data_IF_603826040984
#
_entry.id   IF_603826040984
#
_cell.length_a   1.000
_cell.length_b   1.000
_cell.length_c   1.000
_cell.angle_alpha   90.00
_cell.angle_beta   90.00
_cell.angle_gamma   90.00
#
_symmetry.space_group_name_H-M   'P 1'
#
loop_
_entity.id
_entity.type
_entity.pdbx_description
1 polymer ?
#
# COMPACT_ATOMS: atom_id res chain seq x y z
N UNK A 1 -5.17 5.06 7.60
CA UNK A 1 -4.80 5.43 8.91
C UNK A 1 -4.20 4.19 9.67
N UNK A 2 -3.82 2.76 9.31
CA UNK A 2 -2.84 1.84 9.90
C UNK A 2 -1.70 2.85 9.96
N UNK A 3 -0.94 2.99 8.99
CA UNK A 3 0.56 3.44 8.59
C UNK A 3 0.80 4.50 9.95
N UNK A 4 -0.20 5.36 10.17
CA UNK A 4 0.08 6.39 11.00
C UNK A 4 -0.19 6.38 12.58
N UNK A 5 -1.07 4.97 12.90
CA UNK A 5 -0.82 4.48 14.15
C UNK A 5 0.35 3.71 14.56
N UNK A 6 1.23 3.26 13.31
CA UNK A 6 2.40 2.70 13.90
C UNK A 6 3.25 3.17 13.96
N UNK A 7 3.57 4.67 13.00
CA UNK A 7 4.35 5.54 12.85
C UNK A 7 4.05 6.46 12.65
N UNK A 8 3.24 7.68 13.77
CA UNK A 8 2.80 8.96 13.98
C UNK A 8 3.51 10.11 13.17
N UNK A 9 4.98 9.78 13.61
CA UNK A 9 5.65 11.04 12.63
C UNK A 9 5.36 10.86 11.22
N UNK A 10 5.16 10.05 10.78
CA UNK A 10 5.08 9.78 9.37
C UNK A 10 4.28 11.00 8.61
N UNK A 11 4.76 11.37 7.54
CA UNK A 11 3.86 12.00 6.60
C UNK A 11 3.00 11.34 5.82
N UNK A 12 1.93 11.00 5.72
CA UNK A 12 0.76 10.00 4.56
C UNK A 12 -0.02 10.63 3.94
N UNK A 13 0.11 10.53 2.76
CA UNK A 13 -0.68 10.98 1.34
C UNK A 13 -1.39 9.83 1.23
N UNK A 14 -2.76 9.95 0.94
CA UNK A 14 -3.99 8.68 0.57
C UNK A 14 -4.66 9.51 -0.78
N UNK A 15 -4.31 8.93 -1.65
CA UNK A 15 -4.85 9.21 -3.14
C UNK A 15 -6.41 7.96 -3.64
N UNK A 16 -7.05 8.77 -3.95
CA UNK A 16 -8.11 7.79 -4.83
C UNK A 16 -8.93 8.74 -5.68
N UNK A 17 -9.05 7.72 -6.77
CA UNK A 17 -9.72 8.46 -8.13
C UNK A 17 -11.24 8.41 -7.40
N UNK A 18 -12.30 7.55 -7.02
CA UNK A 18 -13.60 7.75 -7.01
C UNK A 18 -13.77 8.90 -6.31
N UNK A 19 -14.89 9.66 -6.85
CA UNK A 19 -15.55 11.01 -6.18
C UNK A 19 -15.77 10.47 -4.62
N UNK A 20 -16.84 9.49 -4.71
CA UNK A 20 -17.72 8.58 -3.73
C UNK A 20 -16.84 8.20 -2.49
N UNK A 21 -16.01 7.16 -3.10
CA UNK A 21 -14.94 6.76 -2.48
C UNK A 21 -14.09 7.87 -1.21
N UNK A 22 -13.31 8.83 -2.27
CA UNK A 22 -13.05 10.00 -2.11
C UNK A 22 -13.64 10.97 -0.56
N UNK A 23 -14.90 10.92 -0.74
CA UNK A 23 -15.50 11.53 0.46
C UNK A 23 -15.21 11.10 1.56
N UNK A 24 -15.43 9.62 1.93
CA UNK A 24 -15.24 8.84 2.99
C UNK A 24 -13.65 9.06 3.33
N UNK A 25 -12.74 8.73 2.33
CA UNK A 25 -11.19 9.14 2.52
C UNK A 25 -11.30 10.54 3.33
N UNK A 26 -11.76 11.37 2.89
CA UNK A 26 -11.62 12.75 3.59
C UNK A 26 -12.30 12.60 5.15
N UNK A 27 -13.20 11.98 4.86
CA UNK A 27 -14.18 11.87 6.77
C UNK A 27 -13.19 11.48 7.12
N UNK A 28 -12.63 9.91 7.26
CA UNK A 28 -11.70 9.23 7.68
C UNK A 28 -10.36 10.31 8.36
N UNK A 29 -9.59 11.04 7.49
CA UNK A 29 -8.97 12.15 7.57
C UNK A 29 -8.82 12.61 8.58
N UNK A 30 -9.85 13.69 8.49
CA UNK A 30 -10.62 14.27 9.58
C UNK A 30 -11.29 14.21 10.59
N UNK A 31 -11.63 12.58 10.65
CA UNK A 31 -11.65 12.40 12.12
C UNK A 31 -10.70 11.48 13.33
N UNK A 32 -9.73 11.15 12.29
CA UNK A 32 -8.16 10.91 12.96
C UNK A 32 -7.32 12.65 13.22
N UNK A 33 -7.85 13.15 12.87
CA UNK A 33 -7.35 14.70 12.81
C UNK A 33 -7.82 15.08 14.09
N UNK A 34 -8.90 14.74 14.53
CA UNK A 34 -10.08 15.27 15.73
C UNK A 34 -9.82 14.25 17.03
N UNK A 35 -8.97 13.62 17.03
CA UNK A 35 -8.77 12.63 18.30
C UNK A 35 -10.56 11.64 18.28
N UNK A 36 -10.91 11.73 17.45
CA UNK A 36 -12.46 10.87 17.55
C UNK A 36 -12.50 9.87 16.83
N UNK A 37 -11.44 9.11 16.32
CA UNK A 37 -11.14 7.89 16.41
C UNK A 37 -12.00 7.12 16.84
N UNK A 38 -13.14 6.20 17.02
CA UNK A 38 -13.51 5.06 17.84
C UNK A 38 -12.68 4.35 18.99
N UNK A 39 -12.57 4.60 20.14
CA UNK A 39 -11.66 3.66 20.39
C UNK A 39 -11.88 2.50 20.20
N UNK A 40 -11.47 1.52 19.29
CA UNK A 40 -11.18 0.31 18.90
C UNK A 40 -9.62 -0.25 19.91
N UNK A 41 -10.68 -0.02 21.71
CA UNK A 41 -10.34 -0.98 22.42
C UNK A 41 -10.33 -2.18 21.90
N UNK A 42 -9.56 -3.58 21.43
CA UNK A 42 -9.95 -4.71 21.40
C UNK A 42 -9.77 -4.93 19.76
N UNK A 43 -8.96 -4.25 18.88
CA UNK A 43 -8.46 -5.14 17.83
C UNK A 43 -6.76 -5.60 17.62
N UNK A 44 -6.15 -6.65 18.24
CA UNK A 44 -4.87 -6.75 17.62
C UNK A 44 -4.33 -6.74 19.13
N UNK A 45 -4.39 -7.52 20.18
CA UNK A 45 -3.03 -7.82 20.94
C UNK A 45 -1.95 -8.11 20.35
N UNK A 46 -0.92 -7.81 20.92
CA UNK A 46 0.57 -8.00 20.26
C UNK A 46 1.15 -9.58 19.49
N UNK A 47 0.35 -10.29 20.03
CA UNK A 47 1.23 -12.05 20.53
C UNK A 47 0.90 -12.63 19.50
N UNK A 48 0.08 -11.91 18.07
CA UNK A 48 0.54 -12.80 16.81
C UNK A 48 1.65 -12.86 15.96
N UNK A 49 2.73 -11.40 16.16
CA UNK A 49 3.68 -11.42 15.87
C UNK A 49 4.55 -11.71 15.99
N UNK A 50 5.03 -12.44 16.85
CA UNK A 50 5.91 -13.06 17.84
C UNK A 50 6.70 -14.24 17.68
N UNK A 51 6.39 -14.95 16.79
CA UNK A 51 6.50 -16.55 16.62
C UNK A 51 7.07 -16.44 15.04
N UNK A 52 7.27 -15.58 14.32
CA UNK A 52 7.96 -15.84 12.95
C UNK A 52 9.16 -15.32 13.21
N UNK A 53 10.54 -16.14 12.23
CA UNK A 53 11.74 -15.76 12.56
C UNK A 53 12.15 -14.61 11.92
N UNK A 54 11.69 -13.63 12.10
CA UNK A 54 11.88 -12.60 11.32
C UNK A 54 13.12 -11.73 11.85
N UNK A 55 14.12 -11.21 11.66
CA UNK A 55 15.16 -10.38 12.40
C UNK A 55 14.19 -9.78 13.23
N UNK A 56 15.16 -9.35 14.42
CA UNK A 56 14.16 -8.61 15.35
C UNK A 56 13.92 -6.88 14.62
N UNK A 57 13.24 -6.37 14.44
CA UNK A 57 13.07 -5.05 13.76
C UNK A 57 13.50 -4.07 15.27
N UNK A 58 14.08 -3.85 15.54
CA UNK A 58 14.00 -2.95 16.99
C UNK A 58 13.04 -1.72 17.01
N UNK A 59 12.03 -2.26 17.51
CA UNK A 59 10.86 -1.27 17.66
C UNK A 59 11.08 0.32 18.90
N UNK A 60 11.96 -0.32 19.70
CA UNK A 60 12.25 0.80 20.52
C UNK A 60 12.43 2.53 20.54
N UNK A 61 13.10 2.80 19.30
CA UNK A 61 12.62 4.19 18.73
C UNK A 61 11.52 4.89 18.62
N UNK A 62 11.01 3.98 17.97
CA UNK A 62 9.75 4.15 16.78
C UNK A 62 8.63 4.08 18.43
N UNK A 63 8.91 3.45 19.11
CA UNK A 63 7.65 3.73 20.82
C UNK A 63 8.11 4.77 21.39
N UNK A 64 9.31 5.01 21.57
CA UNK A 64 9.52 6.18 22.60
C UNK A 64 9.51 7.54 21.45
N UNK A 65 8.95 7.68 20.11
CA UNK A 65 8.34 8.92 19.59
C UNK A 65 6.72 8.71 19.33
N UNK A 66 6.10 8.09 20.38
CA UNK A 66 4.80 7.65 20.30
C UNK A 66 4.24 8.44 21.47
N UNK A 67 5.10 8.88 22.43
CA UNK A 67 4.98 9.72 23.79
C UNK A 67 5.26 11.39 23.09
N UNK A 68 4.64 11.85 22.30
CA UNK A 68 4.68 13.43 21.94
C UNK A 68 3.61 12.80 20.80
N UNK A 69 2.89 14.24 21.64
CA UNK A 69 1.39 13.92 20.68
C UNK A 69 1.75 14.17 19.47
N UNK A 70 1.70 13.29 18.50
CA UNK A 70 1.51 13.86 17.32
C UNK A 70 0.17 14.43 16.02
N UNK A 71 0.42 15.49 15.65
CA UNK A 71 -0.39 16.27 14.43
C UNK A 71 -0.38 14.89 13.66
N UNK A 72 -1.76 14.15 13.55
CA UNK A 72 -1.91 12.87 12.60
C UNK A 72 -2.27 13.76 11.17
N UNK A 73 -1.18 14.38 10.51
CA UNK A 73 -1.64 14.66 8.81
C UNK A 73 -1.78 13.33 7.82
N UNK A 74 -3.12 13.03 7.92
CA UNK A 74 -3.44 12.50 6.41
C UNK A 74 -3.54 12.86 5.60
N UNK A 75 -2.76 13.38 4.35
CA UNK A 75 -3.59 14.08 3.49
C UNK A 75 -4.39 13.42 2.18
N UNK A 76 -5.60 13.82 2.77
CA UNK A 76 -6.45 13.22 1.34
C UNK A 76 -6.26 13.68 0.09
N UNK A 77 -5.99 13.04 -1.19
CA UNK A 77 -5.90 13.52 -2.35
C UNK A 77 -6.55 13.10 -3.49
N UNK A 78 -7.86 13.97 -4.55
CA UNK A 78 -8.72 13.11 -5.39
C UNK A 78 -7.72 13.09 -6.48
N UNK A 79 -7.24 11.50 -6.76
CA UNK A 79 -6.22 11.50 -8.41
C UNK A 79 -6.23 10.61 -8.78
N UNK A 80 -5.73 10.34 -9.92
CA UNK A 80 -5.71 8.85 -10.79
C UNK A 80 -4.27 8.26 -10.34
N UNK A 81 -3.95 7.33 -10.40
CA UNK A 81 -3.14 6.43 -10.10
C UNK A 81 -2.23 6.80 -11.18
N UNK A 82 -2.50 6.19 -12.46
CA UNK A 82 -2.06 6.49 -14.10
C UNK A 82 -1.52 8.18 -14.44
N UNK A 83 -1.91 9.06 -13.73
CA UNK A 83 -1.22 10.44 -13.82
C UNK A 83 -0.71 11.10 -12.33
N UNK A 84 -0.93 10.61 -11.49
CA UNK A 84 -0.54 10.71 -10.08
C UNK A 84 1.19 11.19 -10.24
N UNK A 85 1.73 10.25 -10.01
CA UNK A 85 3.31 9.91 -10.82
C UNK A 85 3.82 11.32 -11.14
N UNK A 86 3.12 12.06 -11.68
CA UNK A 86 3.90 13.17 -12.11
C UNK A 86 3.87 14.51 -11.63
N UNK A 87 3.06 14.43 -10.44
CA UNK A 87 3.10 15.26 -9.27
C UNK A 87 4.18 14.59 -8.19
N UNK A 88 4.65 13.86 -8.10
CA UNK A 88 5.46 13.22 -6.92
C UNK A 88 7.09 13.78 -7.32
N UNK A 89 7.20 13.93 -6.30
CA UNK A 89 8.94 15.26 -6.16
C UNK A 89 10.03 13.60 -6.20
N UNK A 90 10.80 13.90 -6.84
CA UNK A 90 11.89 12.68 -7.09
C UNK A 90 12.16 12.46 -5.59
N UNK A 91 12.41 11.28 -5.54
CA UNK A 91 13.30 10.55 -4.53
C UNK A 91 13.04 10.96 -2.87
N UNK A 92 12.17 11.41 -2.84
CA UNK A 92 11.53 11.89 -1.52
C UNK A 92 10.30 11.17 -0.52
N UNK A 93 10.01 10.01 -1.46
CA UNK A 93 9.21 9.15 -0.43
C UNK A 93 10.05 8.23 -0.30
N UNK A 94 9.61 7.80 0.98
CA UNK A 94 9.95 6.44 2.07
C UNK A 94 9.60 5.01 1.49
N UNK A 95 8.42 5.11 1.31
CA UNK A 95 7.08 4.34 0.72
C UNK A 95 5.88 4.81 -0.05
N UNK A 96 5.78 3.28 -0.57
CA UNK A 96 4.20 3.92 -1.80
C UNK A 96 3.58 2.48 -1.23
N UNK A 97 2.34 2.69 -1.15
CA UNK A 97 2.08 1.42 -0.51
C UNK A 97 0.36 1.27 -1.60
N UNK A 98 0.20 0.42 -2.00
CA UNK A 98 -0.89 0.15 -3.16
C UNK A 98 -1.96 -1.25 -3.21
N UNK A 99 -2.87 -1.35 -2.79
CA UNK A 99 -3.62 -2.39 -3.11
C UNK A 99 -4.56 -1.97 -4.48
N UNK A 100 -4.37 -2.27 -5.44
CA UNK A 100 -4.71 -1.80 -6.82
C UNK A 100 -5.73 -2.85 -7.17
N UNK A 101 -6.78 -2.68 -8.16
CA UNK A 101 -7.47 -3.85 -9.06
C UNK A 101 -6.68 -4.63 -9.61
N UNK A 102 -6.93 -5.82 -9.44
CA UNK A 102 -6.10 -6.94 -10.16
C UNK A 102 -7.00 -8.62 -10.87
N UNK A 103 -8.07 -8.13 -10.59
CA UNK A 103 -9.28 -8.84 -11.52
C UNK A 103 -9.03 -8.95 -13.09
N UNK A 104 -8.87 -9.98 -13.80
CA UNK A 104 -9.09 -10.06 -15.23
C UNK A 104 -10.69 -9.74 -15.44
N UNK A 105 -10.85 -9.27 -16.61
CA UNK A 105 -12.29 -9.05 -17.42
C UNK A 105 -12.93 -10.40 -17.37
N UNK A 106 -12.37 -11.30 -17.55
CA UNK A 106 -12.44 -12.87 -17.99
C UNK A 106 -13.13 -13.57 -16.05
N UNK A 107 -12.46 -12.89 -15.08
CA UNK A 107 -12.71 -12.91 -13.70
C UNK A 107 -13.90 -12.38 -13.12
N UNK A 108 -14.25 -11.13 -13.68
CA UNK A 108 -15.16 -10.12 -13.21
C UNK A 108 -16.41 -10.85 -13.79
N UNK A 109 -16.48 -11.80 -14.62
CA UNK A 109 -17.73 -12.34 -15.03
C UNK A 109 -17.97 -13.73 -14.06
N UNK A 110 -16.95 -13.85 -12.91
CA UNK A 110 -17.34 -15.39 -12.18
C UNK A 110 -17.70 -14.64 -10.55
N UNK A 111 -17.63 -13.20 -10.54
CA UNK A 111 -17.22 -13.00 -8.71
C UNK A 111 -18.62 -13.31 -7.94
N UNK A 112 -17.59 -13.50 -7.33
CA UNK A 112 -19.11 -14.33 -5.59
C UNK A 112 -20.03 -12.86 -5.37
N UNK A 113 -20.84 -13.48 -5.08
CA UNK A 113 -22.47 -12.04 -4.63
C UNK A 113 -21.57 -11.04 -3.57
N UNK A 114 -20.82 -11.27 -2.88
CA UNK A 114 -20.47 -10.78 -2.28
C UNK A 114 -19.43 -9.37 -2.71
N UNK A 115 -18.05 -9.61 -3.21
CA UNK A 115 -17.14 -9.22 -4.64
C UNK A 115 -18.29 -8.20 -5.49
N UNK A 116 -19.16 -8.93 -5.75
CA UNK A 116 -20.02 -8.20 -7.25
C UNK A 116 -20.54 -7.07 -6.78
N UNK A 117 -20.60 -6.59 -5.58
CA UNK A 117 -21.27 -5.36 -5.16
C UNK A 117 -20.14 -4.14 -5.30
N UNK A 118 -19.36 -4.52 -4.89
CA UNK A 118 -17.63 -3.55 -5.24
C UNK A 118 -18.40 -2.52 -6.21
N UNK A 119 -17.48 -1.20 -6.52
CA UNK A 119 -17.37 -1.23 -7.92
C UNK A 119 -16.27 -1.44 -8.87
N UNK A 120 -16.68 -2.09 -10.16
CA UNK A 120 -16.09 -2.72 -10.63
C UNK A 120 -14.46 -1.98 -11.29
N UNK A 121 -14.58 -0.47 -11.13
CA UNK A 121 -13.70 0.39 -11.18
C UNK A 121 -12.54 0.08 -10.15
N UNK A 122 -12.84 -0.57 -8.81
CA UNK A 122 -12.25 -1.03 -7.54
C UNK A 122 -11.66 -2.53 -7.89
N UNK A 123 -12.32 -3.63 -8.49
CA UNK A 123 -11.65 -4.67 -8.97
C UNK A 123 -11.18 -5.27 -10.34
N UNK A 124 -11.59 -4.13 -11.41
CA UNK A 124 -11.22 -4.91 -12.92
C UNK A 124 -9.72 -4.07 -12.97
N UNK A 125 -9.08 -4.82 -13.77
CA UNK A 125 -7.52 -4.25 -14.04
C UNK A 125 -7.06 -4.84 -15.65
N UNK A 126 -7.95 -4.79 -16.60
CA UNK A 126 -8.25 -5.07 -17.66
C UNK A 126 -8.15 -6.89 -18.13
N UNK A 127 -6.93 -6.90 -19.48
CA UNK A 127 -7.18 -8.35 -19.99
C UNK A 127 -6.67 -9.03 -19.06
N UNK A 128 -5.36 -9.13 -18.33
CA UNK A 128 -4.27 -9.94 -17.38
C UNK A 128 -4.24 -9.10 -16.03
N UNK A 129 -5.02 -8.66 -15.83
CA UNK A 129 -4.93 -8.03 -14.71
C UNK A 129 -3.92 -7.63 -13.90
N UNK A 130 -2.97 -7.07 -14.81
CA UNK A 130 -1.50 -6.21 -14.57
C UNK A 130 -1.52 -5.12 -15.09
N UNK A 131 -2.86 -3.60 -15.09
CA UNK A 131 -2.21 -3.08 -15.99
C UNK A 131 -1.64 -1.71 -15.02
N UNK A 132 -2.40 -1.88 -14.16
CA UNK A 132 -2.25 -1.06 -12.52
C UNK A 132 -0.78 -1.45 -12.05
N UNK A 133 0.03 -2.58 -11.76
CA UNK A 133 1.10 -3.07 -11.74
C UNK A 133 2.08 -2.49 -12.79
N UNK A 134 1.92 -2.62 -13.98
CA UNK A 134 2.46 -1.67 -15.16
C UNK A 134 2.81 -0.36 -14.74
N UNK A 135 1.88 0.14 -14.43
CA UNK A 135 1.91 1.67 -14.30
C UNK A 135 2.78 2.20 -12.95
N UNK A 136 2.84 1.57 -12.12
CA UNK A 136 3.25 1.44 -10.64
C UNK A 136 4.87 1.36 -10.86
N UNK A 137 5.21 -0.44 -11.31
CA UNK A 137 6.43 -0.54 -11.59
C UNK A 137 7.20 0.16 -12.72
N UNK A 138 6.58 1.08 -13.61
CA UNK A 138 7.54 2.10 -14.64
C UNK A 138 7.82 3.39 -13.93
N UNK A 139 6.44 3.75 -13.20
CA UNK A 139 6.66 5.16 -13.09
C UNK A 139 6.74 5.91 -12.06
N UNK A 140 6.59 4.70 -10.65
CA UNK A 140 6.49 5.59 -8.94
C UNK A 140 8.39 5.16 -8.76
N UNK A 141 8.41 4.65 -8.83
CA UNK A 141 9.94 4.01 -8.40
C UNK A 141 11.13 4.86 -8.56
N UNK A 142 10.89 6.21 -9.56
CA UNK A 142 12.07 7.34 -9.22
C UNK A 142 11.56 8.62 -8.08
N UNK A 143 10.06 8.01 -7.84
CA UNK A 143 9.60 9.06 -6.47
C UNK A 143 10.01 8.86 -5.19
N UNK A 144 10.18 7.46 -4.62
CA UNK A 144 11.16 6.94 -3.71
C UNK A 144 12.41 7.56 -3.69
N UNK A 145 13.07 7.53 -2.49
CA UNK A 145 14.04 8.04 -2.12
C UNK A 145 15.18 6.06 -2.53
N UNK A 146 16.58 6.15 -2.54
CA UNK A 146 17.50 5.03 -2.94
C UNK A 146 17.03 4.08 -1.52
N UNK A 147 16.81 3.16 -1.73
CA UNK A 147 16.44 2.19 -0.79
C UNK A 147 15.21 2.30 -0.13
N UNK A 148 13.81 3.35 -0.80
CA UNK A 148 12.72 3.24 -0.53
C UNK A 148 12.11 2.32 -1.13
N UNK A 149 10.66 1.47 -0.44
CA UNK A 149 9.87 0.36 -0.70
C UNK A 149 8.45 1.03 -1.35
N UNK A 150 8.33 0.09 -2.03
CA UNK A 150 6.94 0.05 -3.13
C UNK A 150 6.43 -1.68 -2.14
N UNK A 151 5.19 -1.30 -1.47
CA UNK A 151 4.60 -2.65 -1.48
C UNK A 151 2.90 -2.65 -2.07
N UNK A 152 2.77 -3.88 -2.45
CA UNK A 152 1.93 -4.20 -3.41
C UNK A 152 0.88 -5.42 -3.07
N UNK A 153 0.05 -5.19 -2.43
CA UNK A 153 -1.47 -6.38 -2.54
C UNK A 153 -1.79 -6.83 -4.28
N UNK A 154 -1.47 -8.17 -4.24
CA UNK A 154 -1.98 -9.28 -5.90
C UNK A 154 -2.44 -10.16 -5.46
N UNK A 155 -3.37 -10.42 -6.81
CA UNK A 155 -4.31 -11.80 -6.74
C UNK A 155 -3.16 -12.70 -6.47
N UNK A 156 -3.33 -14.02 -5.63
CA UNK A 156 -2.74 -15.02 -5.23
C UNK A 156 -2.31 -15.59 -6.33
N UNK A 157 -2.68 -15.56 -7.57
CA UNK A 157 -1.36 -16.32 -8.88
C UNK A 157 -0.84 -15.03 -9.41
N UNK A 158 -1.13 -13.75 -8.97
CA UNK A 158 -0.12 -13.11 -10.04
C UNK A 158 1.72 -13.14 -9.69
N UNK A 159 1.95 -13.76 -8.39
CA UNK A 159 3.56 -13.49 -7.92
C UNK A 159 4.52 -13.49 -8.73
N UNK A 160 4.22 -14.59 -10.10
CA UNK A 160 5.44 -14.23 -10.62
C UNK A 160 5.51 -13.03 -11.78
N UNK A 161 4.00 -13.35 -12.65
CA UNK A 161 4.22 -11.79 -13.19
C UNK A 161 4.31 -10.46 -12.75
N UNK A 162 4.11 -9.95 -11.62
CA UNK A 162 4.43 -8.53 -10.57
C UNK A 162 5.87 -8.81 -10.51
N UNK A 163 6.42 -9.90 -9.95
CA UNK A 163 8.10 -9.73 -9.70
C UNK A 163 8.59 -9.72 -11.06
N UNK A 164 8.41 -10.27 -11.90
CA UNK A 164 8.96 -10.44 -13.21
C UNK A 164 8.98 -8.78 -13.88
N UNK A 165 7.76 -8.07 -13.99
CA UNK A 165 7.30 -6.90 -14.07
C UNK A 165 7.99 -5.52 -13.31
N UNK A 166 8.07 -6.05 -12.19
CA UNK A 166 8.95 -5.23 -11.22
C UNK A 166 10.56 -5.21 -11.55
N UNK A 167 11.15 -6.25 -11.80
CA UNK A 167 12.51 -6.76 -11.89
C UNK A 167 13.05 -5.95 -13.41
N UNK A 168 12.25 -6.45 -14.57
CA UNK A 168 12.55 -5.47 -15.95
C UNK A 168 12.42 -4.15 -15.92
N UNK A 169 11.48 -3.60 -14.55
CA UNK A 169 11.55 -1.95 -14.75
C UNK A 169 12.61 -1.53 -13.64
N UNK A 170 13.50 -2.39 -13.00
CA UNK A 170 15.05 -2.08 -12.33
C UNK A 170 14.53 -2.02 -11.03
N UNK A 171 13.72 -2.34 -10.12
CA UNK A 171 13.62 -2.99 -8.85
C UNK A 171 14.54 -3.45 -8.44
N UNK A 172 14.88 -3.37 -6.91
CA UNK A 172 15.69 -4.58 -6.67
C UNK A 172 14.71 -4.96 -4.86
N UNK A 173 15.47 -6.25 -4.64
CA UNK A 173 14.91 -6.89 -3.45
C UNK A 173 13.43 -7.21 -3.29
N UNK A 174 13.30 -7.59 -4.09
CA UNK A 174 12.00 -8.04 -4.36
C UNK A 174 11.33 -9.39 -3.17
N UNK A 175 10.31 -9.35 -2.74
CA UNK A 175 10.31 -10.56 -1.67
C UNK A 175 8.41 -10.46 -2.02
N UNK A 176 8.53 -11.81 -2.29
CA UNK A 176 6.82 -12.08 -1.90
C UNK A 176 6.20 -12.76 -0.01
N UNK A 177 5.42 -12.29 0.29
CA UNK A 177 4.80 -12.64 1.81
C UNK A 177 3.51 -12.99 1.40
N UNK A 178 3.18 -14.28 2.05
CA UNK A 178 2.09 -14.45 2.39
C UNK A 178 1.03 -14.37 3.10
N UNK A 179 -0.16 -15.22 2.58
CA UNK A 179 -1.41 -14.05 3.64
C UNK A 179 -1.66 -15.48 4.77
N UNK A 180 -2.32 -15.34 5.79
CA UNK A 180 -2.73 -15.85 6.76
C UNK A 180 -3.27 -17.49 5.99
N UNK A 181 -3.73 -17.29 5.18
CA UNK A 181 -4.17 -19.06 4.07
C UNK A 181 -3.19 -19.68 3.61
N UNK A 182 -1.59 -19.21 3.66
CA UNK A 182 -0.81 -19.44 2.77
C UNK A 182 -0.71 -19.13 1.67
N UNK A 183 -1.29 -17.99 0.51
CA UNK A 183 -1.74 -17.64 -0.10
C UNK A 183 -0.76 -16.64 -0.82
N UNK A 184 0.29 -16.54 -2.00
CA UNK A 184 0.86 -15.42 -2.37
C UNK A 184 -0.09 -14.25 -2.07
N UNK A 185 0.24 -13.07 -1.47
CA UNK A 185 -0.49 -11.95 -0.64
C UNK A 185 -0.08 -10.33 -1.11
N UNK A 186 1.06 -10.04 -0.87
CA UNK A 186 1.69 -8.97 -0.94
C UNK A 186 3.45 -8.94 -1.36
N UNK A 187 3.72 -8.16 -2.19
CA UNK A 187 4.93 -7.73 -2.66
C UNK A 187 5.70 -6.66 -1.90
N UNK A 188 6.70 -6.93 -1.94
CA UNK A 188 7.96 -5.90 -1.39
C UNK A 188 8.84 -5.91 -2.32
N UNK A 189 9.19 -4.48 -2.78
CA UNK A 189 9.78 -4.28 -3.99
C UNK A 189 10.91 -3.33 -3.17
N UNK A 190 12.21 -2.70 -3.67
CA UNK A 190 12.93 -1.11 -3.51
C UNK A 190 13.44 -0.80 -4.45
N UNK A 191 13.72 0.67 -4.51
CA UNK A 191 14.57 1.47 -5.31
C UNK A 191 15.72 1.01 -5.20
N UNK A 192 16.73 0.77 -5.93
CA UNK A 192 17.98 0.26 -5.61
C UNK A 192 18.70 1.37 -5.21
N UNK A 193 19.68 1.27 -3.96
CA UNK A 193 20.60 2.04 -3.65
C UNK A 193 21.63 2.44 -4.63
N UNK A 194 21.77 3.92 -4.60
CA UNK A 194 22.85 3.92 -5.70
C UNK A 194 24.79 3.76 -4.83
N UNK A 195 24.82 2.89 -5.22
CA UNK A 195 26.54 2.23 -5.17
C UNK A 195 27.37 3.18 -5.43
N UNK A 196 27.79 4.08 -4.26
CA UNK A 196 28.99 4.82 -4.72
C UNK A 196 30.86 4.72 -4.95
#
# INVERSE_FOLDING_TARGET
>A
LGVKRFCPTAQVTCVEKSPEAFAYLEKNARCALAGQGRQTENLLEPTAFEQADAPAFDWGPALNALKAKPAYAVQPVQGDLFTYWETLPEGQLDLIVSNPPYLTAAEMQQLQPEVAQEPAMALEAGEDGLVFYRALAQHYRQALRPGGALVLEIGWQQRQAVTDLLAENGWADIECRKDYGGNDRCIIARRPQIKL
#
